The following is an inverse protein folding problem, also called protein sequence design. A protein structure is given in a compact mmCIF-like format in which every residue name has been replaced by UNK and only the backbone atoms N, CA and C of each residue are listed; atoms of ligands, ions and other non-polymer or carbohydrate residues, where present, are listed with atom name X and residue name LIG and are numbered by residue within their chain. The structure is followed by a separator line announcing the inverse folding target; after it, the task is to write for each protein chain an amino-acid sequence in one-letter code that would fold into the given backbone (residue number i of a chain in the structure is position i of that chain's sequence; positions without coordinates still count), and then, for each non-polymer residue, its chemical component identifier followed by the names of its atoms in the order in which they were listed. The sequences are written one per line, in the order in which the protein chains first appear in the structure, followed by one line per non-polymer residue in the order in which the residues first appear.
data_IF_363701519430
#
_entry.id   IF_363701519430
#
_cell.length_a   1.000
_cell.length_b   1.000
_cell.length_c   1.000
_cell.angle_alpha   90.00
_cell.angle_beta   90.00
_cell.angle_gamma   90.00
#
_symmetry.space_group_name_H-M   'P 1'
#
loop_
_entity.id
_entity.type
_entity.pdbx_description
1 polymer ?
#
# COMPACT_ATOMS: atom_id res chain seq x y z
N UNK A 1 50.96 -3.04 -5.15
CA UNK A 1 50.56 -1.62 -5.19
C UNK A 1 49.33 -0.98 -5.66
N UNK A 2 48.12 -1.01 -4.92
CA UNK A 2 48.24 0.04 -3.65
C UNK A 2 48.66 0.89 -4.24
N UNK A 3 47.56 1.85 -4.66
CA UNK A 3 46.99 3.42 -3.53
C UNK A 3 46.13 3.52 -2.91
N UNK A 4 45.91 3.56 -1.62
CA UNK A 4 44.30 4.34 -1.25
C UNK A 4 44.12 5.74 -0.74
N UNK A 5 43.10 6.53 -1.05
CA UNK A 5 42.87 7.89 -0.92
C UNK A 5 42.39 8.12 0.72
N UNK A 6 42.13 8.33 2.25
CA UNK A 6 41.67 8.53 2.75
C UNK A 6 40.18 9.07 2.66
N UNK A 7 39.34 8.93 3.41
CA UNK A 7 38.32 9.74 4.02
C UNK A 7 38.33 10.42 5.11
N UNK A 8 38.31 11.47 5.70
CA UNK A 8 38.73 11.69 6.79
C UNK A 8 37.59 12.55 7.56
N UNK A 9 36.74 12.02 8.47
CA UNK A 9 35.65 12.50 8.95
C UNK A 9 36.08 13.96 9.82
N UNK A 10 34.77 14.98 9.72
CA UNK A 10 34.79 16.24 10.53
C UNK A 10 33.74 16.21 11.96
N UNK A 11 34.12 16.77 13.12
CA UNK A 11 33.05 16.87 14.08
C UNK A 11 32.00 17.55 14.21
N UNK A 12 30.47 17.26 14.35
CA UNK A 12 29.53 18.33 14.52
C UNK A 12 29.79 19.56 15.60
N UNK A 13 28.97 20.73 15.25
CA UNK A 13 28.73 21.89 15.92
C UNK A 13 26.82 22.98 15.27
N UNK A 14 26.72 23.29 16.19
CA UNK A 14 25.43 23.16 16.56
C UNK A 14 24.52 24.54 15.86
N UNK A 15 22.85 24.07 15.97
CA UNK A 15 21.71 24.87 15.68
C UNK A 15 21.68 25.61 15.85
N UNK A 16 21.27 27.44 14.91
CA UNK A 16 20.03 28.18 15.15
C UNK A 16 19.58 28.56 13.50
N UNK A 17 18.20 29.03 14.17
CA UNK A 17 17.43 29.29 12.59
C UNK A 17 17.72 31.12 12.65
N UNK A 18 18.13 31.19 11.20
CA UNK A 18 16.82 31.92 10.67
C UNK A 18 17.23 32.12 9.31
N UNK A 19 15.85 32.62 8.64
CA UNK A 19 15.47 32.55 6.75
C UNK A 19 16.87 33.81 6.54
N UNK A 20 17.01 33.42 5.17
CA UNK A 20 16.17 34.80 4.86
C UNK A 20 16.45 33.79 2.39
N UNK A 21 15.72 35.10 2.03
CA UNK A 21 15.22 34.36 0.52
C UNK A 21 16.45 34.32 -0.87
N UNK A 22 16.51 33.55 -1.44
CA UNK A 22 17.37 33.33 -2.96
C UNK A 22 17.23 34.63 -3.77
N UNK A 23 18.61 34.90 -4.26
CA UNK A 23 18.76 35.82 -4.98
C UNK A 23 18.81 34.99 -6.40
N UNK A 24 18.31 34.57 -7.72
CA UNK A 24 18.56 33.52 -8.98
C UNK A 24 19.61 34.74 -9.78
N UNK A 25 21.13 34.36 -10.18
CA UNK A 25 21.92 35.47 -11.59
C UNK A 25 22.49 33.85 -12.17
N UNK A 26 21.20 34.48 -13.40
CA UNK A 26 21.69 34.08 -14.59
C UNK A 26 22.29 34.57 -15.63
N UNK A 27 23.62 34.82 -16.33
CA UNK A 27 23.94 35.70 -17.22
C UNK A 27 23.46 35.88 -18.74
N UNK A 28 23.25 36.61 -19.32
CA UNK A 28 23.61 37.24 -20.54
C UNK A 28 22.96 36.75 -21.88
N UNK A 29 22.47 37.38 -22.97
CA UNK A 29 22.85 37.76 -24.31
C UNK A 29 22.72 39.52 -24.56
N UNK A 30 23.51 39.66 -25.18
CA UNK A 30 23.49 41.09 -25.96
C UNK A 30 23.10 40.87 -27.37
N UNK A 31 22.03 41.99 -27.72
CA UNK A 31 21.69 42.17 -29.56
C UNK A 31 21.01 43.19 -29.88
N UNK A 32 21.56 44.13 -30.68
CA UNK A 32 20.58 44.60 -31.28
C UNK A 32 19.80 46.17 -30.32
N UNK A 33 20.04 47.48 -31.75
CA UNK A 33 19.29 48.46 -31.99
C UNK A 33 18.15 48.60 -32.93
N UNK A 34 17.70 49.57 -32.64
CA UNK A 34 16.59 50.47 -33.77
C UNK A 34 15.59 50.93 -33.15
N UNK A 35 14.94 52.22 -32.94
CA UNK A 35 14.92 53.39 -33.83
C UNK A 35 13.07 53.58 -33.89
N UNK A 36 12.59 54.66 -33.29
CA UNK A 36 11.42 55.19 -33.74
C UNK A 36 11.14 55.65 -34.80
N UNK A 37 10.00 55.82 -35.80
CA UNK A 37 8.64 56.79 -35.39
C UNK A 37 7.59 56.53 -35.41
N UNK A 38 6.38 56.95 -36.17
CA UNK A 38 5.27 57.99 -34.96
C UNK A 38 4.19 58.66 -35.54
N UNK A 39 3.11 59.54 -34.60
CA UNK A 39 2.11 59.91 -35.46
C UNK A 39 0.75 59.21 -36.23
N UNK A 40 0.24 60.48 -35.77
CA UNK A 40 -1.48 60.01 -35.82
C UNK A 40 -2.93 60.54 -35.61
N UNK A 41 -3.20 61.85 -35.60
CA UNK A 41 -4.28 62.63 -34.93
C UNK A 41 -5.22 62.81 -36.02
N UNK A 42 -6.63 63.43 -35.64
CA UNK A 42 -7.75 63.22 -34.52
C UNK A 42 -9.35 63.41 -35.03
N UNK A 43 -10.16 63.57 -33.87
CA UNK A 43 -11.01 64.39 -34.41
C UNK A 43 -12.35 63.31 -33.53
N UNK A 44 -13.57 63.21 -34.02
CA UNK A 44 -14.43 64.25 -33.18
C UNK A 44 -15.19 63.45 -32.14
N UNK A 45 -16.25 64.15 -31.50
CA UNK A 45 -17.18 65.22 -31.14
C UNK A 45 -18.01 65.36 -29.82
N UNK A 46 -18.68 66.31 -29.86
CA UNK A 46 -19.27 66.23 -28.16
C UNK A 46 -21.01 66.61 -28.00
N UNK A 47 -21.57 66.34 -27.30
CA UNK A 47 -22.66 66.96 -26.47
C UNK A 47 -22.63 66.28 -25.05
N UNK A 48 -23.51 67.32 -24.17
CA UNK A 48 -24.02 67.29 -22.55
C UNK A 48 -25.67 67.23 -22.67
N UNK A 49 -26.21 67.59 -21.27
CA UNK A 49 -25.42 66.60 -20.17
C UNK A 49 -26.53 65.88 -19.07
N UNK A 50 -26.20 65.83 -17.86
CA UNK A 50 -26.72 65.66 -16.83
C UNK A 50 -27.50 64.43 -15.79
N UNK A 51 -27.25 64.20 -14.63
CA UNK A 51 -27.48 63.41 -13.79
C UNK A 51 -26.14 62.75 -12.65
N UNK A 52 -25.86 64.18 -11.71
CA UNK A 52 -25.18 63.67 -10.62
C UNK A 52 -25.64 63.32 -9.17
N UNK A 53 -25.02 61.90 -8.95
CA UNK A 53 -25.32 61.53 -7.79
C UNK A 53 -23.78 60.42 -7.82
N UNK A 54 -23.08 61.25 -6.86
CA UNK A 54 -22.30 60.04 -5.72
C UNK A 54 -21.72 58.64 -6.43
N UNK A 55 -20.58 58.14 -6.76
CA UNK A 55 -19.39 57.30 -7.57
C UNK A 55 -17.94 57.83 -6.66
N UNK A 56 -17.32 57.22 -6.27
CA UNK A 56 -15.84 57.82 -5.52
C UNK A 56 -14.91 56.50 -6.40
N UNK A 57 -13.91 57.38 -7.19
CA UNK A 57 -13.03 56.29 -7.74
C UNK A 57 -12.53 55.45 -6.67
N UNK A 58 -11.94 54.61 -7.21
CA UNK A 58 -10.06 53.83 -7.34
C UNK A 58 -9.95 53.10 -8.61
N UNK A 59 -9.02 52.89 -8.93
CA UNK A 59 -8.96 52.41 -10.41
C UNK A 59 -8.04 51.28 -10.15
N UNK A 60 -8.10 50.90 -11.74
CA UNK A 60 -7.01 49.97 -12.31
C UNK A 60 -7.06 48.35 -11.89
N UNK A 61 -8.02 48.05 -12.42
CA UNK A 61 -7.87 46.60 -13.11
C UNK A 61 -8.56 46.10 -14.61
N UNK A 62 -7.55 45.71 -15.66
CA UNK A 62 -8.05 45.57 -16.70
C UNK A 62 -9.53 44.16 -17.14
N UNK A 63 -10.10 44.50 -17.74
CA UNK A 63 -11.25 43.60 -18.08
C UNK A 63 -10.76 42.77 -19.10
N UNK A 64 -10.67 41.09 -18.30
CA UNK A 64 -10.65 39.76 -19.40
C UNK A 64 -12.05 39.81 -20.02
N UNK A 65 -12.38 38.83 -20.88
CA UNK A 65 -13.71 38.53 -20.81
C UNK A 65 -13.73 37.28 -20.05
N UNK A 66 -15.48 37.12 -19.79
CA UNK A 66 -15.33 35.92 -19.02
C UNK A 66 -14.76 34.60 -19.75
N UNK A 67 -14.04 33.29 -19.52
CA UNK A 67 -14.06 32.20 -20.44
C UNK A 67 -15.25 31.48 -20.10
N UNK A 68 -15.88 30.85 -21.39
CA UNK A 68 -16.82 29.83 -20.78
C UNK A 68 -16.94 28.68 -20.23
N UNK A 69 -17.97 29.42 -19.20
CA UNK A 69 -18.18 28.15 -18.37
C UNK A 69 -18.59 26.51 -18.53
N UNK A 70 -17.78 25.75 -19.20
CA UNK A 70 -18.20 24.44 -19.22
C UNK A 70 -18.89 24.06 -17.95
N UNK A 71 -19.93 23.33 -17.83
CA UNK A 71 -20.56 22.90 -17.05
C UNK A 71 -19.77 21.81 -16.17
N UNK A 72 -18.98 22.02 -15.14
CA UNK A 72 -18.34 21.14 -14.39
C UNK A 72 -19.26 19.86 -13.91
N UNK A 73 -20.06 19.01 -14.25
CA UNK A 73 -20.58 18.37 -14.12
C UNK A 73 -19.07 16.58 -13.78
N UNK A 74 -18.57 17.54 -12.21
CA UNK A 74 -18.22 16.12 -11.77
C UNK A 74 -19.13 15.56 -11.36
N UNK A 75 -19.75 14.62 -11.61
CA UNK A 75 -20.70 13.56 -11.02
C UNK A 75 -19.52 13.04 -9.98
N UNK A 76 -19.51 13.24 -8.90
CA UNK A 76 -18.68 12.86 -7.64
C UNK A 76 -19.45 11.28 -7.30
N UNK A 77 -18.74 10.31 -8.02
CA UNK A 77 -19.25 8.99 -8.17
C UNK A 77 -19.08 8.96 -6.36
N UNK A 78 -20.18 8.64 -5.68
CA UNK A 78 -19.92 8.31 -3.79
C UNK A 78 -19.43 7.10 -4.04
N UNK A 79 -17.90 6.74 -3.51
CA UNK A 79 -16.95 5.87 -3.21
C UNK A 79 -17.14 5.66 -1.54
N UNK A 80 -18.31 5.11 -1.22
CA UNK A 80 -17.95 4.24 0.38
C UNK A 80 -16.91 2.84 -0.09
N UNK A 81 -16.95 2.63 -1.54
CA UNK A 81 -16.36 1.31 -2.04
C UNK A 81 -15.16 1.45 -1.67
N UNK A 82 -14.36 0.88 -0.30
CA UNK A 82 -13.17 0.45 0.06
C UNK A 82 -12.33 -0.33 -0.71
N UNK A 83 -11.00 -0.28 -1.23
CA UNK A 83 -10.50 -1.25 -2.20
C UNK A 83 -9.24 -1.68 -1.79
N UNK A 84 -8.85 -3.04 -1.68
CA UNK A 84 -7.35 -2.95 -1.33
C UNK A 84 -6.59 -3.83 -2.70
N UNK A 85 -5.58 -3.96 -2.59
CA UNK A 85 -4.26 -4.79 -3.13
C UNK A 85 -3.25 -4.40 -2.82
N UNK A 86 -2.95 -6.39 -3.03
CA UNK A 86 -1.60 -6.62 -2.50
C UNK A 86 -0.78 -7.47 -2.63
N UNK A 87 0.56 -7.87 -2.58
CA UNK A 87 1.37 -8.65 -2.76
C UNK A 87 2.05 -9.36 -1.94
N UNK A 88 2.00 -10.47 -1.64
CA UNK A 88 2.80 -11.21 -0.51
C UNK A 88 3.95 -11.61 -0.97
N UNK A 89 5.28 -10.72 -0.79
CA UNK A 89 6.33 -11.37 -1.12
C UNK A 89 7.29 -12.33 0.22
N UNK A 90 7.82 -13.49 -0.11
CA UNK A 90 7.98 -14.33 0.61
C UNK A 90 9.17 -15.63 0.19
N UNK A 91 9.89 -16.23 0.95
CA UNK A 91 10.64 -17.70 0.12
C UNK A 91 9.81 -18.02 -0.83
N UNK A 92 10.34 -18.79 -1.54
CA UNK A 92 8.55 -19.80 -2.45
C UNK A 92 8.69 -20.87 -2.19
N UNK A 93 9.80 -21.76 -1.26
CA UNK A 93 9.56 -22.61 -0.45
C UNK A 93 8.82 -22.64 0.80
N UNK A 94 8.60 -21.52 1.43
CA UNK A 94 7.66 -21.21 2.75
C UNK A 94 6.79 -22.28 2.64
N UNK A 95 6.59 -23.27 3.47
CA UNK A 95 4.99 -23.61 4.08
C UNK A 95 3.52 -22.16 4.17
N UNK A 96 3.25 -22.26 3.02
CA UNK A 96 2.05 -21.30 3.23
C UNK A 96 0.65 -21.92 2.72
N UNK A 97 -0.37 -21.90 3.85
CA UNK A 97 -1.67 -21.99 3.04
C UNK A 97 -2.09 -21.09 2.37
N UNK A 98 -3.29 -21.21 1.46
CA UNK A 98 -3.73 -19.91 0.21
C UNK A 98 -4.81 -19.61 1.02
N UNK A 99 -5.80 -18.75 0.81
CA UNK A 99 -7.02 -17.83 1.00
C UNK A 99 -7.61 -18.89 1.55
N UNK A 100 -8.56 -19.35 2.30
CA UNK A 100 -9.69 -19.98 2.83
C UNK A 100 -10.38 -19.56 4.11
N UNK A 101 -11.67 -20.51 4.80
CA UNK A 101 -12.21 -20.00 5.75
C UNK A 101 -12.28 -20.95 7.07
N UNK A 102 -11.18 -20.13 8.08
CA UNK A 102 -11.08 -20.93 9.49
C UNK A 102 -11.14 -19.78 10.29
N UNK A 103 -10.83 -20.61 11.95
CA UNK A 103 -11.25 -19.68 12.94
C UNK A 103 -9.54 -19.96 13.55
N UNK A 104 -8.46 -19.76 12.83
CA UNK A 104 -7.18 -20.24 13.20
C UNK A 104 -6.96 -21.38 13.90
N UNK A 105 -7.57 -22.58 13.68
CA UNK A 105 -7.33 -23.87 14.40
C UNK A 105 -6.27 -24.55 13.97
N UNK A 106 -5.73 -25.91 14.64
CA UNK A 106 -4.67 -26.32 14.16
C UNK A 106 -4.46 -26.74 12.70
N UNK A 107 -3.11 -26.29 12.29
CA UNK A 107 -2.50 -26.87 10.90
C UNK A 107 -2.40 -28.32 10.82
N UNK A 108 -3.67 -29.13 10.30
CA UNK A 108 -3.32 -30.63 10.21
C UNK A 108 -2.08 -30.66 9.19
N UNK A 109 -1.26 -32.29 8.81
CA UNK A 109 -0.34 -32.08 8.19
C UNK A 109 -0.97 -32.45 6.66
N UNK A 110 -2.03 -32.98 6.41
CA UNK A 110 -3.16 -32.79 5.25
C UNK A 110 -3.37 -31.56 4.61
N UNK A 111 -3.32 -30.61 5.41
CA UNK A 111 -3.48 -29.13 4.21
C UNK A 111 -2.33 -28.25 3.68
N UNK A 112 -1.06 -29.10 3.31
CA UNK A 112 0.10 -28.66 2.52
C UNK A 112 0.23 -28.43 1.36
N UNK A 113 -0.84 -28.84 0.82
CA UNK A 113 -0.48 -28.97 -0.69
C UNK A 113 -1.93 -28.83 -1.53
N UNK A 114 -2.55 -28.51 -2.37
CA UNK A 114 -3.39 -28.30 -3.78
C UNK A 114 -4.15 -27.74 -3.21
N UNK A 115 -5.41 -27.07 -3.90
CA UNK A 115 -6.59 -26.60 -4.18
C UNK A 115 -7.46 -28.08 -4.00
N UNK A 116 -8.51 -27.97 -2.58
CA UNK A 116 -9.71 -28.66 -2.73
C UNK A 116 -10.46 -28.39 -3.95
N UNK A 117 -10.68 -29.31 -4.56
CA UNK A 117 -12.39 -29.36 -5.33
C UNK A 117 -13.73 -28.91 -5.00
N UNK A 118 -14.42 -28.20 -4.75
CA UNK A 118 -15.78 -28.30 -4.32
C UNK A 118 -16.60 -29.19 -5.39
N UNK A 119 -16.22 -30.60 -5.17
CA UNK A 119 -17.17 -31.83 -6.15
C UNK A 119 -17.90 -32.12 -4.48
N UNK A 120 -19.23 -31.64 -4.28
CA UNK A 120 -20.11 -32.24 -3.24
C UNK A 120 -20.22 -33.47 -3.71
N UNK A 121 -19.53 -34.77 -3.19
CA UNK A 121 -19.72 -36.48 -2.96
C UNK A 121 -19.43 -36.64 -1.58
N UNK A 122 -20.37 -37.57 -0.81
CA UNK A 122 -20.02 -37.65 0.40
C UNK A 122 -20.23 -39.09 0.17
N UNK A 123 -19.36 -39.46 0.91
CA UNK A 123 -18.95 -40.85 1.77
C UNK A 123 -17.34 -40.80 2.61
N UNK A 124 -17.03 -41.18 3.49
CA UNK A 124 -16.43 -41.74 3.92
C UNK A 124 -16.02 -41.27 5.65
N UNK A 125 -16.41 -41.63 6.58
CA UNK A 125 -16.44 -41.41 8.05
C UNK A 125 -15.19 -41.75 8.74
N UNK A 126 -14.50 -40.53 8.93
CA UNK A 126 -13.31 -40.06 9.83
C UNK A 126 -13.50 -38.41 10.16
N UNK A 127 -13.14 -38.10 11.92
CA UNK A 127 -12.84 -36.77 12.13
C UNK A 127 -14.52 -36.14 12.12
N UNK A 128 -15.40 -36.34 13.27
CA UNK A 128 -16.51 -35.93 13.90
C UNK A 128 -16.03 -34.05 14.25
N UNK A 129 -14.71 -34.15 14.67
CA UNK A 129 -14.24 -32.57 15.35
C UNK A 129 -14.08 -31.42 13.85
N UNK A 130 -14.28 -32.54 12.64
CA UNK A 130 -13.87 -31.28 11.56
C UNK A 130 -14.89 -30.59 10.81
N UNK A 131 -16.26 -30.70 10.91
CA UNK A 131 -17.18 -29.84 10.49
C UNK A 131 -17.97 -29.17 11.38
N UNK A 132 -17.69 -29.48 12.48
CA UNK A 132 -17.57 -28.03 14.08
C UNK A 132 -16.63 -26.98 14.34
N UNK A 133 -15.59 -26.89 13.27
CA UNK A 133 -14.78 -25.71 13.18
C UNK A 133 -15.09 -24.86 11.68
N UNK A 134 -15.38 -25.63 10.37
CA UNK A 134 -16.48 -25.01 9.67
C UNK A 134 -17.38 -24.32 9.69
N UNK A 135 -18.34 -24.80 10.80
CA UNK A 135 -19.86 -24.41 11.03
C UNK A 135 -19.11 -23.00 11.60
N UNK A 136 -18.28 -22.74 12.55
CA UNK A 136 -17.65 -21.46 13.30
C UNK A 136 -16.65 -20.83 12.93
N UNK A 137 -16.20 -20.99 11.17
CA UNK A 137 -15.29 -20.35 10.60
C UNK A 137 -15.51 -18.86 10.30
N UNK A 138 -15.10 -18.19 10.92
CA UNK A 138 -15.43 -16.78 10.82
C UNK A 138 -14.28 -16.01 9.77
N UNK A 139 -13.29 -16.35 9.74
CA UNK A 139 -12.10 -15.16 9.43
C UNK A 139 -11.66 -16.48 8.20
N UNK A 140 -11.46 -14.97 6.68
CA UNK A 140 -10.72 -15.32 5.53
C UNK A 140 -9.49 -14.94 5.67
N UNK A 141 -8.19 -15.51 5.55
CA UNK A 141 -7.23 -15.48 5.10
C UNK A 141 -6.26 -16.30 4.56
N UNK A 142 -4.93 -15.80 3.59
CA UNK A 142 -4.24 -16.68 3.76
C UNK A 142 -2.97 -17.35 4.91
N UNK A 143 -2.45 -18.57 5.15
CA UNK A 143 -2.23 -18.35 6.48
C UNK A 143 -0.34 -18.72 6.57
N UNK A 144 0.60 -18.60 7.61
CA UNK A 144 1.48 -18.74 7.98
C UNK A 144 1.71 -20.29 8.11
N UNK A 145 1.98 -21.52 7.55
CA UNK A 145 1.63 -22.76 8.35
C UNK A 145 2.71 -23.42 8.82
N UNK A 146 3.78 -22.30 9.44
CA UNK A 146 4.73 -22.78 10.63
C UNK A 146 4.65 -21.67 11.39
N UNK A 147 4.32 -20.48 11.51
CA UNK A 147 3.65 -19.61 12.25
C UNK A 147 2.33 -19.54 12.99
N UNK A 148 1.64 -19.97 11.69
CA UNK A 148 -0.16 -20.46 12.28
C UNK A 148 -0.67 -19.07 12.00
N UNK A 149 -0.26 -17.92 12.13
CA UNK A 149 -0.93 -16.37 11.57
C UNK A 149 -1.21 -15.96 10.16
N UNK A 150 -1.15 -14.88 10.14
CA UNK A 150 -1.65 -14.24 7.99
C UNK A 150 -0.95 -12.94 8.36
N UNK A 151 -0.89 -12.57 7.02
CA UNK A 151 -0.57 -11.24 6.89
C UNK A 151 -1.29 -10.27 6.20
N UNK A 152 -2.51 -10.33 5.74
CA UNK A 152 -3.57 -10.00 5.24
C UNK A 152 -5.02 -11.12 5.34
N UNK A 153 -5.92 -10.83 6.28
CA UNK A 153 -7.30 -11.08 6.25
C UNK A 153 -8.58 -10.32 6.89
N UNK A 154 -9.44 -10.94 7.33
CA UNK A 154 -11.26 -9.93 7.12
C UNK A 154 -12.00 -11.36 7.94
N UNK A 155 -12.69 -10.70 8.89
CA UNK A 155 -13.63 -11.60 9.78
C UNK A 155 -15.58 -11.26 9.02
N UNK A 156 -15.76 -12.28 8.88
CA UNK A 156 -16.81 -11.84 7.82
C UNK A 156 -18.57 -11.21 8.64
N UNK A 157 -18.12 -11.49 10.40
CA UNK A 157 -18.97 -11.27 11.64
C UNK A 157 -19.01 -10.19 12.18
N UNK A 158 -17.60 -9.89 11.75
CA UNK A 158 -16.97 -8.61 12.44
C UNK A 158 -16.97 -7.49 11.67
N UNK A 159 -16.61 -7.72 10.32
CA UNK A 159 -16.75 -6.69 9.17
C UNK A 159 -14.65 -5.97 10.01
N UNK A 160 -14.34 -7.03 10.57
CA UNK A 160 -12.96 -6.56 10.91
C UNK A 160 -11.88 -7.12 9.72
N UNK A 161 -11.17 -5.93 9.34
CA UNK A 161 -9.91 -6.14 8.54
C UNK A 161 -8.22 -6.04 9.12
N UNK A 162 -7.67 -6.69 8.71
CA UNK A 162 -6.19 -6.07 8.84
C UNK A 162 -5.09 -6.85 7.98
N UNK A 163 -4.12 -6.08 7.34
CA UNK A 163 -2.90 -6.00 6.49
C UNK A 163 -1.73 -5.60 7.12
N UNK A 164 -0.39 -6.25 7.15
CA UNK A 164 0.66 -5.78 7.39
C UNK A 164 2.15 -5.49 6.54
N UNK A 165 2.94 -5.09 6.25
CA UNK A 165 3.81 -4.69 5.43
C UNK A 165 5.21 -4.50 6.36
N UNK A 166 6.48 -5.36 5.95
CA UNK A 166 7.70 -5.87 6.79
C UNK A 166 8.46 -4.31 6.91
N UNK A 167 8.92 -3.51 7.70
CA UNK A 167 10.08 -2.81 7.61
C UNK A 167 11.06 -3.21 7.08
N UNK A 168 12.22 -2.84 5.41
CA UNK A 168 13.56 -3.22 5.31
C UNK A 168 14.23 -3.70 6.59
N UNK A 169 14.82 -4.73 6.16
CA UNK A 169 16.10 -5.16 7.30
C UNK A 169 17.10 -4.33 7.66
N UNK A 170 17.68 -3.02 7.03
CA UNK A 170 18.82 -2.60 7.01
C UNK A 170 18.28 -0.96 7.53
N UNK A 171 16.90 -0.59 6.92
CA UNK A 171 16.36 0.45 8.04
C UNK A 171 15.59 -0.12 9.40
N UNK A 172 15.59 -1.09 9.66
CA UNK A 172 15.12 -1.97 11.19
C UNK A 172 16.05 -1.63 12.02
N UNK A 173 17.28 -2.28 11.43
CA UNK A 173 18.44 -2.07 12.23
C UNK A 173 19.20 -0.50 12.81
N UNK A 174 18.97 0.12 11.28
CA UNK A 174 19.51 1.36 11.70
C UNK A 174 18.25 2.65 12.32
N UNK A 175 17.25 1.65 12.55
CA UNK A 175 16.09 2.34 13.52
C UNK A 175 16.73 1.65 15.35
N UNK A 176 16.72 0.25 15.41
CA UNK A 176 17.29 0.11 16.79
C UNK A 176 18.50 0.64 16.91
N UNK A 177 19.06 0.58 16.27
CA UNK A 177 21.03 1.14 16.63
C UNK A 177 20.66 2.20 17.16
N UNK A 178 19.94 3.36 16.56
CA UNK A 178 19.89 4.80 17.32
C UNK A 178 18.73 4.56 18.58
N UNK A 179 18.57 3.99 18.49
CA UNK A 179 17.47 3.92 20.33
C UNK A 179 17.68 3.39 21.49
N UNK A 180 18.87 2.27 20.75
CA UNK A 180 19.82 1.34 22.21
C UNK A 180 21.29 1.78 22.18
N UNK A 181 21.46 3.16 20.82
CA UNK A 181 23.42 3.33 21.20
C UNK A 181 23.85 2.02 20.41
N UNK A 182 25.18 2.28 20.08
CA UNK A 182 25.94 1.81 19.18
C UNK A 182 26.50 0.60 19.98
N UNK A 183 26.64 0.48 21.36
CA UNK A 183 27.32 -0.68 22.28
C UNK A 183 26.67 -1.29 23.16
N UNK A 184 25.45 -2.13 21.97
CA UNK A 184 24.70 -3.34 22.83
C UNK A 184 24.85 -4.35 22.53
N UNK A 185 26.23 -5.44 22.25
CA UNK A 185 26.19 -6.24 21.38
C UNK A 185 25.14 -7.31 21.01
N UNK A 186 24.79 -8.48 20.63
CA UNK A 186 23.60 -9.03 20.22
C UNK A 186 23.43 -9.87 21.29
N UNK A 187 22.50 -9.70 22.55
CA UNK A 187 22.00 -10.47 23.06
C UNK A 187 21.22 -11.21 22.65
N UNK A 188 21.47 -12.92 22.96
CA UNK A 188 20.25 -13.75 22.28
C UNK A 188 18.74 -13.62 22.94
N UNK A 189 17.68 -12.86 22.39
CA UNK A 189 16.77 -12.33 22.07
C UNK A 189 16.03 -13.43 21.32
N UNK A 190 14.84 -13.96 22.26
CA UNK A 190 14.23 -15.17 21.66
C UNK A 190 13.84 -14.75 20.68
N UNK A 191 13.15 -15.41 19.62
CA UNK A 191 12.74 -15.34 18.31
C UNK A 191 11.26 -14.53 18.16
N UNK A 192 11.78 -13.32 17.72
CA UNK A 192 10.21 -12.63 18.03
C UNK A 192 9.49 -13.52 17.36
N UNK A 193 7.72 -13.49 18.23
CA UNK A 193 6.62 -13.58 17.68
C UNK A 193 6.48 -13.25 16.31
N UNK A 194 5.81 -14.17 15.34
CA UNK A 194 5.50 -13.80 14.26
C UNK A 194 4.42 -12.70 14.08
N UNK A 195 4.76 -11.82 13.34
CA UNK A 195 4.45 -10.35 13.08
C UNK A 195 2.83 -10.80 12.60
N UNK A 196 2.23 -12.00 11.96
CA UNK A 196 1.55 -12.27 11.46
C UNK A 196 0.26 -13.18 12.79
N UNK A 197 0.63 -13.01 14.04
CA UNK A 197 0.17 -13.18 15.09
C UNK A 197 -0.84 -11.79 15.57
N UNK A 198 -0.47 -10.45 15.40
CA UNK A 198 -0.76 -9.63 15.33
C UNK A 198 -2.37 -9.19 14.41
N UNK A 199 -2.45 -9.69 13.54
CA UNK A 199 -3.80 -9.93 12.45
C UNK A 199 -4.44 -10.70 12.90
N UNK A 200 -4.13 -11.94 13.17
CA UNK A 200 -4.64 -12.64 14.12
C UNK A 200 -5.83 -12.50 15.25
N UNK A 201 -4.67 -11.99 16.35
CA UNK A 201 -5.01 -11.31 17.59
C UNK A 201 -6.18 -10.33 17.20
N UNK A 202 -6.17 -9.16 16.27
CA UNK A 202 -7.09 -8.63 15.97
C UNK A 202 -8.44 -9.06 15.36
N UNK A 203 -8.26 -10.02 14.60
CA UNK A 203 -9.21 -10.62 14.11
C UNK A 203 -10.26 -11.50 14.86
N UNK A 204 -9.64 -12.15 15.49
CA UNK A 204 -10.28 -13.04 16.68
C UNK A 204 -10.93 -12.30 17.93
N UNK A 205 -10.26 -11.10 18.06
CA UNK A 205 -10.24 -10.12 19.02
C UNK A 205 -12.20 -9.30 19.48
N UNK A 206 -12.39 -9.08 20.73
CA UNK A 206 -13.07 -7.80 20.23
C UNK A 206 -12.79 -6.37 20.27
N UNK A 207 -11.66 -5.98 20.50
CA UNK A 207 -10.94 -4.40 20.99
C UNK A 207 -11.21 -4.06 19.56
N UNK A 208 -11.46 -3.36 19.32
CA UNK A 208 -12.01 -1.37 18.22
C UNK A 208 -10.72 -1.40 17.78
N UNK A 209 -10.25 -1.15 16.56
CA UNK A 209 -8.92 -0.85 16.30
C UNK A 209 -8.27 0.19 16.64
N UNK A 210 -8.62 1.53 17.38
CA UNK A 210 -8.06 2.29 18.19
C UNK A 210 -7.23 1.33 19.07
N UNK A 211 -8.23 0.93 20.10
CA UNK A 211 -8.07 0.43 21.29
C UNK A 211 -6.70 -0.53 20.83
N UNK A 212 -6.60 -1.50 20.09
CA UNK A 212 -5.36 -2.68 19.41
C UNK A 212 -4.19 -1.68 19.45
N UNK A 213 -4.36 -0.70 18.41
CA UNK A 213 -2.92 0.10 18.53
C UNK A 213 -2.55 0.29 19.45
N UNK A 214 -3.58 1.49 20.27
CA UNK A 214 -2.95 1.62 22.06
C UNK A 214 -2.27 0.74 22.69
N UNK A 215 -3.19 -0.15 22.85
CA UNK A 215 -2.36 -1.86 23.43
C UNK A 215 -1.03 -2.20 22.53
N UNK A 216 -1.22 -2.16 21.68
CA UNK A 216 0.55 -2.20 20.60
C UNK A 216 1.42 -1.15 20.88
N UNK A 217 1.32 0.32 21.53
CA UNK A 217 2.18 1.35 20.82
C UNK A 217 2.79 0.97 23.10
N UNK A 218 2.13 0.35 23.96
CA UNK A 218 2.84 -0.03 25.01
C UNK A 218 2.95 -1.38 25.50
N UNK A 219 2.86 -2.13 24.81
CA UNK A 219 3.49 -3.36 24.18
C UNK A 219 4.86 -3.91 24.25
N UNK A 220 5.86 -4.87 25.45
CA UNK A 220 6.95 -4.65 24.91
C UNK A 220 7.14 -5.97 24.19
N UNK A 221 6.35 -6.23 23.42
CA UNK A 221 6.21 -7.53 22.55
C UNK A 221 6.32 -6.78 20.99
N UNK A 222 5.54 -5.53 20.85
CA UNK A 222 5.00 -5.35 19.86
C UNK A 222 6.32 -4.28 19.28
N UNK A 223 6.79 -3.74 20.82
CA UNK A 223 8.16 -3.00 20.21
C UNK A 223 9.81 -3.82 19.91
N UNK A 224 9.29 -4.64 20.40
CA UNK A 224 10.60 -6.09 20.06
C UNK A 224 11.05 -6.39 18.77
N UNK A 225 9.56 -7.03 18.16
CA UNK A 225 9.42 -7.36 16.91
C UNK A 225 9.97 -6.73 15.72
N UNK A 226 10.33 -7.05 15.00
CA UNK A 226 11.26 -7.01 13.79
C UNK A 226 10.34 -5.88 13.13
N UNK A 227 10.47 -4.58 12.60
CA UNK A 227 9.93 -3.80 12.05
C UNK A 227 8.90 -3.74 11.45
N UNK A 228 7.88 -3.54 11.25
CA UNK A 228 6.62 -3.58 10.62
C UNK A 228 5.51 -2.11 11.04
N UNK A 229 5.16 -2.02 9.53
CA UNK A 229 3.64 -1.58 9.61
C UNK A 229 2.77 -2.32 9.55
N UNK A 230 1.69 -1.63 9.96
CA UNK A 230 0.26 -2.37 10.51
C UNK A 230 -1.05 -1.70 9.72
N UNK A 231 -1.55 -2.05 9.32
CA UNK A 231 -3.41 -1.58 9.11
C UNK A 231 -4.41 -2.28 9.49
N UNK A 232 -5.03 -2.14 10.55
CA UNK A 232 -6.12 -2.74 10.80
C UNK A 232 -7.55 -1.78 10.74
N UNK A 233 -8.76 -2.50 10.45
CA UNK A 233 -9.96 -1.68 10.32
C UNK A 233 -11.07 -2.38 10.35
N UNK A 234 -12.12 -1.55 10.73
CA UNK A 234 -13.41 -2.63 10.95
C UNK A 234 -14.45 -1.51 9.73
N UNK A 235 -15.40 -2.32 9.20
CA UNK A 235 -16.37 -1.79 7.62
C UNK A 235 -17.44 -1.71 8.96
N UNK A 236 -17.86 -0.68 8.52
CA UNK A 236 -19.66 -0.56 8.50
C UNK A 236 -20.53 -1.23 8.56
N UNK A 237 -21.56 -1.73 9.26
CA UNK A 237 -22.86 -2.70 9.11
C UNK A 237 -23.83 -2.35 8.29
N UNK A 238 -23.75 -0.86 8.17
CA UNK A 238 -25.10 -0.25 7.93
C UNK A 238 -24.81 1.54 8.03
N UNK A 239 -25.31 2.11 7.06
CA UNK A 239 -25.10 3.83 6.58
C UNK A 239 -25.09 4.35 8.21
N UNK A 240 -25.52 4.01 9.42
CA UNK A 240 -25.58 4.97 10.19
C UNK A 240 -23.73 4.93 10.87
N UNK A 241 -23.53 3.59 10.90
CA UNK A 241 -21.97 3.44 11.27
C UNK A 241 -21.01 3.76 10.13
N UNK A 242 -19.78 4.67 10.92
CA UNK A 242 -18.49 4.38 9.96
C UNK A 242 -17.71 3.69 9.63
N UNK A 243 -17.11 3.68 8.93
CA UNK A 243 -15.40 2.54 8.41
C UNK A 243 -14.99 3.05 9.53
N UNK A 244 -14.19 2.07 10.29
CA UNK A 244 -12.89 2.53 11.15
C UNK A 244 -11.70 2.14 9.87
N UNK A 245 -10.61 2.73 10.72
CA UNK A 245 -9.20 2.53 9.73
C UNK A 245 -8.22 3.02 11.24
N UNK A 246 -7.42 1.73 11.26
CA UNK A 246 -6.10 2.61 12.20
C UNK A 246 -4.68 2.08 11.01
N UNK A 247 -3.67 2.94 11.58
CA UNK A 247 -2.30 2.60 11.39
C UNK A 247 -1.80 2.53 12.38
N UNK A 248 -0.42 1.80 12.62
CA UNK A 248 0.61 1.69 13.48
C UNK A 248 2.20 1.23 12.73
N UNK A 249 2.95 1.64 13.20
CA UNK A 249 4.11 1.42 12.83
C UNK A 249 5.62 1.30 14.21
N UNK A 250 6.07 0.25 14.44
CA UNK A 250 6.73 -0.26 15.39
C UNK A 250 7.96 0.21 15.52
N UNK A 251 8.32 1.45 14.73
CA UNK A 251 9.34 2.09 14.31
C UNK A 251 8.89 3.74 13.77
N UNK A 252 7.45 3.51 14.23
CA UNK A 252 7.15 5.31 14.26
C UNK A 252 6.28 5.28 15.65
N UNK A 253 6.44 4.60 17.03
CA UNK A 253 4.97 4.73 17.71
C UNK A 253 4.46 5.99 18.11
N UNK A 254 5.26 6.96 17.57
CA UNK A 254 4.78 8.10 17.92
C UNK A 254 4.31 9.30 16.81
N UNK A 255 4.57 8.43 15.84
CA UNK A 255 4.15 8.71 14.44
C UNK A 255 2.27 9.22 14.79
N UNK A 256 1.80 9.93 13.96
CA UNK A 256 0.39 10.75 14.06
C UNK A 256 -0.51 9.70 13.63
N UNK A 257 -1.41 9.20 14.69
CA UNK A 257 -2.72 8.19 13.78
C UNK A 257 -3.73 8.79 13.30
N UNK A 258 -3.69 10.60 13.49
CA UNK A 258 -4.74 11.09 12.76
C UNK A 258 -4.41 11.55 11.50
N UNK A 259 -4.77 10.75 10.55
CA UNK A 259 -5.31 10.98 9.00
C UNK A 259 -4.45 9.97 8.50
N UNK A 260 -4.78 8.69 7.77
CA UNK A 260 -4.53 8.49 6.25
C UNK A 260 -4.41 9.34 5.41
N UNK A 261 -3.54 9.80 5.05
CA UNK A 261 -3.09 10.33 4.02
C UNK A 261 -1.68 9.95 3.59
N UNK A 262 -1.20 9.64 2.92
CA UNK A 262 0.44 8.94 2.07
C UNK A 262 1.04 10.08 1.67
N UNK A 263 0.21 10.94 0.98
CA UNK A 263 0.97 11.79 -0.13
C UNK A 263 0.82 13.14 0.16
N UNK A 264 0.70 14.10 1.08
CA UNK A 264 0.29 15.20 1.07
C UNK A 264 0.86 16.21 1.91
N UNK A 265 2.15 16.38 1.60
CA UNK A 265 3.37 17.54 1.89
C UNK A 265 4.37 17.61 0.57
N UNK A 266 4.18 18.06 -0.53
CA UNK A 266 4.20 19.02 -1.33
C UNK A 266 4.80 20.72 -0.42
N UNK A 267 5.98 20.37 -0.39
CA UNK A 267 6.27 22.15 0.75
C UNK A 267 6.23 22.95 -0.92
N UNK A 268 4.82 24.02 0.07
CA UNK A 268 4.68 25.07 -0.79
C UNK A 268 3.93 25.71 -1.61
N UNK A 269 2.72 24.80 -1.75
CA UNK A 269 1.57 25.60 -2.49
C UNK A 269 0.26 25.92 -1.43
N UNK A 270 -0.66 27.30 -1.46
CA UNK A 270 -1.69 27.88 -0.89
C UNK A 270 -2.60 26.70 -1.21
N UNK A 271 -3.02 25.98 -2.11
CA UNK A 271 -4.15 24.90 -2.48
C UNK A 271 -4.15 24.21 -1.35
N UNK A 272 -5.29 24.04 -1.15
CA UNK A 272 -5.72 22.83 -0.02
C UNK A 272 -5.30 21.16 -0.67
N UNK A 273 -5.25 19.97 -0.20
CA UNK A 273 -4.69 19.00 -0.76
C UNK A 273 -5.84 18.79 -1.47
N UNK A 274 -5.74 18.37 -2.44
CA UNK A 274 -6.39 17.38 -4.07
C UNK A 274 -6.67 16.19 -2.88
N UNK A 275 -7.51 15.86 -2.12
CA UNK A 275 -7.76 14.69 -1.49
C UNK A 275 -7.53 13.17 -2.19
N UNK A 276 -6.34 12.42 -2.17
CA UNK A 276 -5.86 11.28 -3.01
C UNK A 276 -6.56 10.40 -2.77
N UNK A 277 -7.12 9.74 -4.13
CA UNK A 277 -8.40 8.64 -3.89
C UNK A 277 -7.68 7.30 -3.30
N UNK A 278 -6.33 7.26 -3.49
CA UNK A 278 -5.41 6.10 -3.48
C UNK A 278 -4.47 6.38 -2.75
N UNK A 279 -3.99 5.13 -1.82
CA UNK A 279 -2.85 5.27 -0.49
C UNK A 279 -2.09 3.92 -0.44
N UNK A 280 -0.83 3.89 -0.64
CA UNK A 280 -0.01 2.63 -0.76
C UNK A 280 0.71 2.41 0.64
N UNK A 281 1.48 1.47 1.10
CA UNK A 281 2.68 1.19 2.01
C UNK A 281 3.35 -0.23 1.50
N UNK A 282 5.08 0.51 1.30
CA UNK A 282 5.44 -0.91 1.77
C UNK A 282 6.61 -0.44 2.65
N UNK A 283 8.26 -1.06 2.44
CA UNK A 283 8.57 -1.58 2.83
C UNK A 283 9.80 -0.60 3.85
N UNK A 284 9.25 1.14 4.11
CA UNK A 284 9.90 1.58 5.04
C UNK A 284 8.90 2.22 6.27
N UNK A 285 9.74 3.09 7.11
CA UNK A 285 9.16 3.45 8.05
C UNK A 285 7.88 4.08 7.86
N UNK A 286 6.55 3.81 8.27
CA UNK A 286 5.18 4.70 8.05
C UNK A 286 5.36 5.25 6.56
N UNK A 287 5.16 6.62 7.11
CA UNK A 287 5.24 8.01 5.72
C UNK A 287 6.54 8.85 6.06
N UNK A 288 7.62 8.20 6.30
CA UNK A 288 8.39 8.94 6.65
C UNK A 288 9.41 8.47 5.28
N UNK A 289 10.31 9.73 4.44
CA UNK A 289 11.36 9.72 3.63
C UNK A 289 12.69 9.06 4.29
N UNK A 290 13.35 8.41 3.06
CA UNK A 290 12.33 8.50 1.35
C UNK A 290 11.48 7.48 1.69
N UNK A 291 10.51 8.04 0.76
CA UNK A 291 9.37 7.05 0.24
C UNK A 291 10.19 5.69 -1.18
N UNK A 292 9.26 4.94 -0.80
CA UNK A 292 9.98 3.90 -1.74
C UNK A 292 8.99 3.47 -3.13
N UNK A 293 10.10 4.01 -4.67
CA UNK A 293 9.62 4.03 -5.09
C UNK A 293 8.16 3.47 -5.76
N UNK A 294 7.86 2.30 -5.79
CA UNK A 294 6.81 1.42 -5.44
C UNK A 294 5.58 1.93 -5.11
N UNK A 295 6.06 3.33 -3.72
CA UNK A 295 4.61 3.52 -3.26
C UNK A 295 3.97 4.44 -3.88
N UNK A 296 5.17 5.27 -4.34
CA UNK A 296 4.60 6.70 -5.33
C UNK A 296 3.98 6.11 -6.86
N UNK A 297 4.72 4.98 -7.06
CA UNK A 297 3.74 4.50 -8.26
C UNK A 297 2.77 3.58 -7.91
N UNK A 298 2.55 2.77 -7.35
CA UNK A 298 1.48 2.46 -6.49
C UNK A 298 -0.11 3.23 -6.37
N UNK A 299 0.23 4.39 -5.94
CA UNK A 299 -0.90 5.16 -5.77
C UNK A 299 -1.31 5.76 -7.28
N UNK A 300 -0.34 6.03 -8.12
CA UNK A 300 -1.07 6.54 -9.42
C UNK A 300 -1.55 5.61 -10.36
N UNK A 301 -0.90 4.14 -10.16
CA UNK A 301 -1.24 3.34 -10.96
C UNK A 301 -2.60 3.02 -10.08
N UNK A 302 -3.26 2.96 -9.08
CA UNK A 302 -4.25 2.96 -8.17
C UNK A 302 -5.60 3.82 -8.63
N UNK A 303 -4.54 4.97 -8.93
CA UNK A 303 -5.92 5.64 -9.78
C UNK A 303 -6.41 5.76 -11.03
N UNK A 304 -5.50 5.66 -11.70
CA UNK A 304 -5.66 4.79 -13.07
C UNK A 304 -6.72 3.60 -13.20
N UNK A 305 -6.49 2.93 -12.35
CA UNK A 305 -7.52 1.44 -12.57
C UNK A 305 -8.98 2.32 -12.09
N UNK A 306 -8.39 3.08 -10.91
CA UNK A 306 -10.02 3.67 -9.95
C UNK A 306 -10.64 4.82 -11.61
N UNK A 307 -9.95 5.56 -11.80
CA UNK A 307 -10.58 6.41 -13.33
C UNK A 307 -11.23 5.14 -14.33
N UNK A 308 -10.04 4.12 -14.78
CA UNK A 308 -10.65 3.19 -16.04
C UNK A 308 -11.90 2.76 -15.64
N UNK A 309 -11.83 2.15 -14.04
CA UNK A 309 -13.57 1.53 -13.75
C UNK A 309 -14.43 2.34 -13.86
N UNK A 310 -14.39 3.76 -13.36
CA UNK A 310 -15.58 5.02 -13.36
C UNK A 310 -15.94 5.24 -15.01
N UNK A 311 -15.33 5.25 -15.53
CA UNK A 311 -15.45 5.40 -17.57
C UNK A 311 -16.12 4.13 -17.73
N UNK A 312 -16.05 2.82 -16.98
CA UNK A 312 -16.82 1.65 -18.05
C UNK A 312 -18.28 1.45 -17.71
N UNK A 313 -18.66 0.73 -18.33
CA UNK A 313 -20.62 0.43 -18.20
C UNK A 313 -20.64 -0.64 -16.98
N UNK A 314 -21.70 -0.18 -16.05
CA UNK A 314 -22.32 -1.15 -14.93
C UNK A 314 -21.49 -2.07 -15.16
N UNK A 315 -22.10 -2.90 -15.67
CA UNK A 315 -22.28 -4.30 -16.02
C UNK A 315 -20.97 -4.91 -16.24
N UNK A 316 -19.76 -4.33 -16.07
CA UNK A 316 -18.50 -4.77 -16.77
C UNK A 316 -17.43 -3.52 -15.76
N UNK A 317 -17.62 -2.77 -14.69
CA UNK A 317 -16.67 -2.09 -13.74
C UNK A 317 -16.01 -3.16 -12.90
N UNK A 318 -16.91 -4.13 -12.36
CA UNK A 318 -16.50 -4.80 -11.54
C UNK A 318 -15.40 -5.79 -12.45
N UNK A 319 -15.37 -6.56 -13.57
CA UNK A 319 -14.86 -7.06 -13.90
C UNK A 319 -13.39 -6.23 -14.81
N UNK A 320 -13.46 -5.31 -14.82
CA UNK A 320 -12.78 -3.94 -15.62
C UNK A 320 -12.14 -3.67 -13.97
N UNK A 321 -11.91 -3.13 -13.24
CA UNK A 321 -11.23 -2.93 -12.02
C UNK A 321 -10.32 -4.07 -11.37
N UNK A 322 -11.02 -5.46 -11.58
CA UNK A 322 -10.49 -6.19 -11.04
C UNK A 322 -9.29 -6.99 -11.96
N UNK A 323 -9.50 -6.55 -13.20
CA UNK A 323 -8.23 -6.88 -14.04
C UNK A 323 -7.41 -5.47 -13.80
N UNK A 324 -7.62 -4.72 -13.90
CA UNK A 324 -6.13 -3.50 -14.11
C UNK A 324 -6.13 -3.42 -12.60
N UNK A 325 -6.19 -4.35 -11.55
CA UNK A 325 -5.69 -4.42 -10.11
C UNK A 325 -4.72 -5.11 -10.10
N UNK A 326 -5.11 -6.18 -11.27
CA UNK A 326 -4.19 -7.33 -10.80
C UNK A 326 -2.70 -6.83 -12.07
N UNK A 327 -3.34 -6.21 -12.73
CA UNK A 327 -2.04 -5.70 -13.64
C UNK A 327 -1.37 -4.73 -13.09
N UNK A 328 -2.28 -3.80 -12.06
CA UNK A 328 -1.08 -3.15 -11.03
C UNK A 328 -0.22 -3.87 -10.25
N UNK A 329 -0.90 -4.84 -9.66
CA UNK A 329 -0.13 -6.04 -8.63
C UNK A 329 1.02 -6.40 -9.24
N UNK A 330 1.18 -6.66 -11.02
CA UNK A 330 2.15 -6.96 -11.90
C UNK A 330 2.85 -6.13 -12.05
N UNK A 331 2.87 -4.77 -11.78
CA UNK A 331 3.78 -3.93 -12.15
C UNK A 331 5.66 -4.61 -11.60
N UNK A 332 6.75 -4.92 -12.97
CA UNK A 332 7.83 -5.00 -12.42
C UNK A 332 8.89 -3.68 -13.25
N UNK A 333 9.48 -3.19 -13.36
CA UNK A 333 10.62 -3.08 -14.08
C UNK A 333 12.20 -3.59 -13.90
N UNK A 334 12.01 -4.50 -14.81
CA UNK A 334 13.11 -5.47 -15.09
C UNK A 334 14.66 -5.24 -15.60
N UNK A 335 14.37 -3.80 -15.35
CA UNK A 335 16.16 -3.03 -15.66
C UNK A 335 17.28 -2.37 -14.26
N UNK A 336 16.23 -2.40 -13.41
CA UNK A 336 16.99 -2.08 -11.75
C UNK A 336 17.34 -3.24 -11.32
N UNK A 337 18.69 -2.86 -10.92
CA UNK A 337 18.97 -4.03 -9.93
C UNK A 337 18.14 -3.75 -8.38
N UNK A 338 17.61 -2.83 -8.08
CA UNK A 338 17.14 -2.52 -6.65
C UNK A 338 15.46 -3.56 -6.81
N UNK A 339 15.72 -4.73 -7.18
CA UNK A 339 14.19 -5.01 -7.28
C UNK A 339 13.78 -5.54 -6.31
N UNK A 340 13.83 -5.08 -4.75
CA UNK A 340 13.31 -4.69 -3.61
C UNK A 340 12.20 -3.08 -3.80
N UNK A 341 12.75 -3.00 -4.51
CA UNK A 341 11.30 -0.92 -5.72
C UNK A 341 10.53 -1.45 -6.45
N UNK A 342 10.29 -2.59 -6.95
CA UNK A 342 9.04 -3.32 -7.80
C UNK A 342 7.88 -3.53 -7.10
N UNK A 343 6.89 -3.21 -7.79
CA UNK A 343 5.72 -4.00 -7.35
C UNK A 343 5.41 -5.85 -6.78
N UNK A 344 5.88 -6.02 -8.10
CA UNK A 344 5.90 -7.38 -8.00
C UNK A 344 7.45 -7.59 -8.31
N UNK A 345 7.87 -8.65 -6.98
CA UNK A 345 8.82 -9.19 -6.79
C UNK A 345 9.17 -10.33 -7.90
N UNK A 346 9.92 -10.18 -8.81
CA UNK A 346 10.14 -11.66 -9.92
C UNK A 346 11.11 -12.21 -8.76
N UNK A 347 11.25 -13.97 -9.10
CA UNK A 347 11.73 -14.81 -8.06
C UNK A 347 13.59 -14.35 -8.24
N UNK A 348 14.55 -14.27 -7.32
CA UNK A 348 15.48 -14.58 -7.17
C UNK A 348 16.18 -15.07 -6.04
N UNK A 349 17.55 -14.94 -5.93
CA UNK A 349 18.38 -15.81 -5.15
C UNK A 349 18.51 -14.61 -4.04
N UNK A 350 17.64 -14.58 -2.88
CA UNK A 350 17.76 -13.99 -1.90
C UNK A 350 19.10 -14.27 -0.63
N UNK A 351 20.34 -14.60 -0.67
CA UNK A 351 21.22 -15.13 0.03
C UNK A 351 21.44 -14.34 1.22
N UNK A 352 21.80 -15.59 2.03
CA UNK A 352 22.32 -14.93 3.59
C UNK A 352 23.58 -14.48 3.72
N UNK A 353 24.38 -14.25 2.89
CA UNK A 353 25.50 -13.67 2.83
C UNK A 353 26.20 -13.52 1.31
N UNK A 354 26.40 -12.72 0.72
CA UNK A 354 27.36 -12.56 -0.80
C UNK A 354 27.32 -13.82 -1.78
N UNK A 355 28.65 -14.41 -0.45
CA UNK A 355 29.29 -15.92 -0.90
C UNK A 355 28.40 -17.09 -0.91
N UNK A 356 27.10 -16.79 -0.39
CA UNK A 356 26.17 -18.16 0.19
C UNK A 356 25.40 -18.89 -1.38
N UNK A 357 25.82 -20.24 -1.23
CA UNK A 357 25.06 -20.97 -2.55
C UNK A 357 23.69 -20.78 -3.00
N UNK A 358 23.31 -20.47 -4.17
CA UNK A 358 22.03 -20.48 -4.55
C UNK A 358 21.51 -22.00 -4.46
N UNK A 359 20.15 -22.40 -3.29
CA UNK A 359 19.42 -23.53 -3.44
C UNK A 359 17.82 -23.39 -3.68
N UNK A 360 17.64 -24.27 -3.58
CA UNK A 360 15.79 -24.53 -3.39
C UNK A 360 14.89 -23.22 -2.28
N UNK A 361 15.55 -22.93 -1.05
CA UNK A 361 15.57 -22.57 -0.11
C UNK A 361 15.92 -20.73 -0.29
N UNK A 362 16.57 -20.74 -1.24
CA UNK A 362 17.03 -18.91 -1.21
C UNK A 362 15.90 -18.23 -2.47
N UNK A 363 15.26 -19.17 -3.31
CA UNK A 363 14.51 -18.79 -3.66
C UNK A 363 13.45 -17.51 -2.88
N UNK A 364 13.42 -16.20 -3.55
CA UNK A 364 12.54 -14.96 -2.92
C UNK A 364 11.56 -14.40 -4.05
N UNK A 365 10.19 -14.17 -3.60
CA UNK A 365 9.52 -13.49 -4.60
C UNK A 365 8.31 -13.18 -4.46
N UNK A 366 7.37 -12.64 -5.51
CA UNK A 366 6.00 -12.67 -5.07
C UNK A 366 5.32 -13.66 -5.12
N UNK A 367 4.76 -14.21 -3.91
CA UNK A 367 4.15 -15.82 -3.67
C UNK A 367 2.40 -15.75 -4.33
N UNK A 368 1.83 -14.98 -3.75
CA UNK A 368 0.29 -14.61 -3.91
C UNK A 368 0.21 -13.43 -4.12
N UNK A 369 -1.19 -12.52 -4.85
CA UNK A 369 -1.64 -10.96 -5.40
C UNK A 369 -2.96 -11.33 -4.66
N UNK A 370 -2.97 -10.33 -4.27
CA UNK A 370 -5.21 -10.22 -3.08
C UNK A 370 -5.43 -8.66 -3.11
N UNK A 371 -6.58 -9.16 -4.33
CA UNK A 371 -7.47 -7.47 -3.89
C UNK A 371 -9.06 -8.00 -2.95
N UNK A 372 -9.06 -7.32 -2.06
CA UNK A 372 -10.54 -6.88 -1.69
C UNK A 372 -11.11 -5.87 -1.97
N UNK A 373 -12.51 -5.77 -2.71
CA UNK A 373 -13.62 -5.04 -2.95
C UNK A 373 -14.52 -5.29 -2.13
N UNK A 374 -14.87 -4.11 -1.32
CA UNK A 374 -15.99 -3.97 -0.25
C UNK A 374 -16.53 -2.84 -1.08
N UNK A 375 -18.22 -3.33 -1.42
CA UNK A 375 -19.62 -3.02 -1.64
C UNK A 375 -20.04 -1.66 -1.03
N UNK A 376 -20.91 -0.92 -1.77
CA UNK A 376 -21.61 0.06 -1.22
C UNK A 376 -23.26 0.12 -0.79
N UNK A 377 -23.55 -1.51 -1.13
CA UNK A 377 -24.72 -2.21 -0.90
C UNK A 377 -24.75 -2.38 0.57
N UNK A 378 -26.73 -2.38 1.00
CA UNK A 378 -26.63 -2.57 2.74
C UNK A 378 -27.74 -4.18 1.91
N UNK A 379 -27.33 -5.07 2.85
CA UNK A 379 -25.76 -5.42 3.69
C UNK A 379 -24.48 -5.31 2.88
N UNK A 380 -23.36 -5.21 2.79
CA UNK A 380 -22.32 -4.41 2.68
C UNK A 380 -21.62 -5.99 1.85
N UNK A 381 -21.91 -5.95 0.62
CA UNK A 381 -21.19 -7.00 -0.29
C UNK A 381 -19.62 -7.04 -0.05
N UNK A 382 -18.57 -8.08 0.15
CA UNK A 382 -17.35 -8.05 0.22
C UNK A 382 -16.97 -9.50 -0.72
N UNK A 383 -16.40 -8.50 -1.44
CA UNK A 383 -15.25 -9.91 -2.88
C UNK A 383 -14.15 -9.53 -2.68
N UNK A 384 -13.34 -10.95 -2.21
CA UNK A 384 -12.05 -10.99 -2.03
C UNK A 384 -11.59 -12.01 -2.97
N UNK A 385 -10.14 -12.05 -4.12
CA UNK A 385 -10.09 -12.72 -4.87
C UNK A 385 -8.58 -12.92 -4.76
N UNK A 386 -7.88 -14.08 -4.19
CA UNK A 386 -6.60 -14.32 -4.17
C UNK A 386 -6.13 -15.61 -5.40
N UNK A 387 -4.91 -14.91 -5.92
CA UNK A 387 -4.27 -15.84 -7.20
C UNK A 387 -2.44 -16.14 -6.57
N UNK A 388 -2.42 -16.96 -7.14
CA UNK A 388 -0.61 -17.54 -7.46
C UNK A 388 0.26 -16.65 -7.90
N UNK A 389 1.53 -16.08 -7.70
CA UNK A 389 2.10 -15.50 -8.95
C UNK A 389 3.20 -16.06 -8.99
N UNK A 390 4.15 -16.77 -8.23
CA UNK A 390 4.83 -17.24 -8.93
C UNK A 390 5.12 -19.11 -7.59
N UNK A 391 5.30 -19.75 -8.11
CA UNK A 391 5.77 -20.70 -7.33
C UNK A 391 6.75 -21.85 -7.77
N UNK A 392 7.51 -22.42 -7.22
CA UNK A 392 8.14 -23.59 -7.59
C UNK A 392 7.80 -25.39 -8.16
N UNK A 393 8.23 -25.03 -9.61
CA UNK A 393 7.46 -26.12 -9.68
C UNK A 393 9.23 -27.16 -9.66
N UNK A 394 8.49 -28.69 -9.03
CA UNK A 394 9.80 -29.92 -8.86
C UNK A 394 10.42 -29.65 -10.18
N UNK A 395 11.80 -29.97 -10.43
CA UNK A 395 12.54 -30.48 -10.73
C UNK A 395 12.27 -31.58 -11.76
N UNK A 396 12.83 -31.96 -12.68
CA UNK A 396 12.55 -33.35 -13.90
C UNK A 396 12.79 -34.53 -12.73
N UNK A 397 12.47 -35.20 -13.26
CA UNK A 397 12.84 -36.66 -12.33
C UNK A 397 14.75 -37.07 -13.16
N UNK A 398 15.39 -36.32 -13.50
CA UNK A 398 16.91 -36.47 -13.87
C UNK A 398 17.43 -35.71 -12.57
N UNK A 399 17.18 -34.93 -11.45
CA UNK A 399 17.67 -34.61 -10.26
C UNK A 399 18.65 -33.44 -10.31
N UNK A 400 18.82 -33.05 -11.26
CA UNK A 400 20.53 -32.46 -11.93
C UNK A 400 20.02 -31.16 -11.84
N UNK A 401 19.18 -30.50 -11.70
CA UNK A 401 18.52 -28.93 -11.74
C UNK A 401 18.00 -28.44 -10.84
N UNK A 402 18.38 -26.98 -10.55
CA UNK A 402 17.75 -26.27 -9.57
C UNK A 402 16.33 -25.94 -9.56
N UNK A 403 15.47 -26.50 -8.90
CA UNK A 403 13.69 -25.87 -9.13
C UNK A 403 13.45 -24.77 -9.80
N UNK A 404 12.61 -24.41 -10.75
CA UNK A 404 12.45 -23.49 -11.04
C UNK A 404 11.05 -22.59 -10.42
N UNK A 405 11.51 -21.08 -10.70
CA UNK A 405 10.18 -20.64 -10.20
C UNK A 405 9.25 -20.42 -11.62
N UNK A 406 7.84 -20.70 -11.73
CA UNK A 406 6.92 -20.38 -13.19
C UNK A 406 5.58 -19.50 -12.49
N UNK A 407 5.41 -18.17 -13.63
CA UNK A 407 4.40 -17.74 -13.15
C UNK A 407 3.28 -18.63 -13.38
N UNK A 408 1.99 -18.38 -12.49
CA UNK A 408 1.08 -19.52 -12.11
C UNK A 408 0.02 -18.07 -12.19
N UNK A 409 -0.25 -16.72 -12.46
CA UNK A 409 -1.35 -16.03 -12.30
C UNK A 409 -1.94 -16.13 -13.83
N UNK A 410 -1.93 -16.74 -14.49
CA UNK A 410 -2.65 -16.86 -15.63
C UNK A 410 -3.23 -18.40 -15.68
N UNK A 411 -2.86 -19.11 -14.66
CA UNK A 411 -3.91 -20.98 -14.57
C UNK A 411 -5.11 -19.88 -13.76
N UNK A 412 -6.38 -19.36 -14.61
CA UNK A 412 -7.55 -19.38 -13.53
C UNK A 412 -8.06 -20.40 -12.73
N UNK A 413 -7.70 -21.37 -12.56
CA UNK A 413 -7.93 -22.78 -12.08
C UNK A 413 -7.38 -22.49 -10.36
N UNK A 414 -6.51 -21.85 -10.43
CA UNK A 414 -5.89 -21.02 -8.87
C UNK A 414 -5.99 -20.08 -8.34
N UNK A 415 -7.40 -19.72 -8.79
CA UNK A 415 -7.74 -17.78 -8.59
C UNK A 415 -8.47 -18.16 -7.66
N UNK A 416 -8.80 -17.98 -6.01
CA UNK A 416 -9.94 -18.18 -5.15
C UNK A 416 -10.58 -16.90 -5.15
N UNK A 417 -11.45 -17.47 -5.49
CA UNK A 417 -12.67 -16.40 -4.98
C UNK A 417 -13.25 -15.98 -4.30
N UNK A 418 -13.97 -15.58 -3.28
CA UNK A 418 -14.94 -15.65 -2.08
C UNK A 418 -15.88 -14.53 -2.24
N UNK A 419 -17.54 -14.01 -2.28
CA UNK A 419 -18.02 -13.26 -2.03
C UNK A 419 -19.20 -13.94 -0.76
N UNK A 420 -19.38 -12.88 0.16
CA UNK A 420 -19.94 -12.77 1.06
C UNK A 420 -20.71 -11.26 1.41
N UNK A 421 -21.31 -11.40 2.39
CA UNK A 421 -22.11 -10.25 2.89
C UNK A 421 -21.94 -9.68 4.23
N UNK A 422 -21.77 -8.51 5.02
CA UNK A 422 -21.70 -8.45 6.43
C UNK A 422 -22.96 -8.68 7.07
N UNK A 423 -23.06 -8.82 8.18
CA UNK A 423 -24.53 -9.02 9.33
C UNK A 423 -24.88 -7.43 9.26
N UNK A 424 -26.26 -6.99 8.78
CA UNK A 424 -26.95 -5.57 9.15
C UNK A 424 -26.85 -5.56 10.04
#
# INVERSE_FOLDING_TARGET
MKCEREYRCCPPCPKRTRTCVASGGCADRTVGKFVKPAAGDPKNEIDDPSGVTGATCDDHTGCRPPAPEFPRSRTTIKWRSSILASNRDEFLNRASLPADWHSFGRIGPGLHSAPRSITHDVDSNDDDNADNDRTHAEILSGRDAIAGGTWLGINKRTGKFGFLTNVDAQVDRMARDKEEGVNNPTRDRPTPASRGLLIQEFLQGNEGPESYINKLKSSPISQNMNGYNLVIGQISKNENEKDQMSFFCNRDPKGTDTGWSIVDKHEGGDDPPECTLANAISNGIAHRVPIRPKVTLGVHLMEACLRKAGTSADSDRVAVLERELFNLLSQTDDSTEDLPSNILIRPYHRLPAPNAPASLETWYGTITQTIVLVSETTPTKITFVERDAFQIQPSDSSGNGLATPVWMADEQSRWRRFEFQLPS
#
